data_IF_134283660386
#
_entry.id   IF_134283660386
#
_cell.length_a   1.000
_cell.length_b   1.000
_cell.length_c   1.000
_cell.angle_alpha   90.00
_cell.angle_beta   90.00
_cell.angle_gamma   90.00
#
_symmetry.space_group_name_H-M   'P 1'
#
loop_
_entity.id
_entity.type
_entity.pdbx_description
1 polymer ?
#
# COMPACT_ATOMS: atom_id res chain seq x y z
N UNK A 1 2.28 -12.55 10.26
CA UNK A 1 1.71 -11.38 9.25
C UNK A 1 2.41 -10.17 10.41
N UNK A 2 3.94 -9.34 9.81
CA UNK A 2 4.12 -8.06 10.42
C UNK A 2 2.90 -7.14 10.00
N UNK A 3 3.13 -5.56 10.73
CA UNK A 3 2.62 -4.41 10.06
C UNK A 3 2.47 -3.95 8.61
N UNK A 4 4.23 -4.90 8.12
CA UNK A 4 4.51 -4.22 6.58
C UNK A 4 3.42 -5.13 5.94
N UNK A 5 3.45 -6.91 6.59
CA UNK A 5 2.64 -7.62 5.58
C UNK A 5 1.34 -6.83 5.54
N UNK A 6 0.58 -6.92 6.40
CA UNK A 6 -0.83 -6.62 6.52
C UNK A 6 -0.43 -4.73 5.50
N UNK A 7 -0.35 -4.22 5.58
CA UNK A 7 -0.29 -3.24 4.58
C UNK A 7 0.06 -3.53 3.02
N UNK A 8 1.26 -4.54 2.49
CA UNK A 8 1.44 -4.80 1.11
C UNK A 8 -0.68 -6.00 0.96
N UNK A 9 -1.01 -6.86 1.78
CA UNK A 9 -2.04 -6.95 2.10
C UNK A 9 -3.52 -5.94 1.86
N UNK A 10 -3.31 -5.29 2.43
CA UNK A 10 -4.53 -3.69 2.14
C UNK A 10 -4.28 -3.38 0.61
N UNK A 11 -3.27 -2.64 0.53
CA UNK A 11 -2.92 -2.00 -0.84
C UNK A 11 -3.23 -3.45 -2.32
N UNK A 12 -2.57 -4.62 -2.14
CA UNK A 12 -3.74 -5.40 -2.78
C UNK A 12 -4.93 -5.19 -2.81
N UNK A 13 -5.58 -5.33 -2.12
CA UNK A 13 -6.87 -5.62 -1.60
C UNK A 13 -7.90 -4.16 -2.43
N UNK A 14 -7.45 -2.95 -2.02
CA UNK A 14 -7.71 -1.81 -2.52
C UNK A 14 -7.38 -1.71 -3.99
N UNK A 15 -6.23 -2.25 -4.41
CA UNK A 15 -6.12 -2.45 -6.10
C UNK A 15 -6.95 -3.18 -6.51
N UNK A 16 -7.17 -3.88 -6.26
CA UNK A 16 -8.57 -5.02 -6.56
C UNK A 16 -10.27 -4.45 -6.67
N UNK A 17 -10.07 -4.13 -5.82
CA UNK A 17 -11.25 -2.92 -5.68
C UNK A 17 -11.47 -1.60 -7.02
N UNK A 18 -10.47 -0.87 -6.99
CA UNK A 18 -10.39 -0.29 -7.63
C UNK A 18 -9.90 -0.75 -9.15
N UNK A 19 -9.76 -2.09 -9.54
CA UNK A 19 -9.52 -2.89 -10.70
C UNK A 19 -8.04 -2.20 -11.56
N UNK A 20 -7.31 -1.96 -10.51
CA UNK A 20 -5.85 -1.72 -11.36
C UNK A 20 -4.81 -2.77 -10.70
N UNK A 21 -3.54 -2.37 -11.13
CA UNK A 21 -2.89 -3.41 -10.51
C UNK A 21 -2.07 -2.73 -9.48
N UNK A 22 -1.76 -3.93 -8.25
CA UNK A 22 -1.61 -3.92 -7.11
C UNK A 22 -0.06 -3.06 -7.20
N UNK A 23 0.96 -3.49 -8.09
CA UNK A 23 2.32 -2.80 -8.67
C UNK A 23 1.73 -1.00 -8.82
N UNK A 24 0.79 -0.64 -9.11
CA UNK A 24 0.37 1.20 -9.97
C UNK A 24 -0.05 1.25 -8.34
N UNK A 25 -0.81 0.77 -7.82
CA UNK A 25 -1.23 1.88 -6.14
C UNK A 25 0.13 1.91 -6.15
N UNK A 26 0.72 0.74 -5.46
CA UNK A 26 1.89 0.33 -4.70
C UNK A 26 2.84 1.94 -5.21
N UNK A 27 3.04 1.73 -6.98
CA UNK A 27 4.29 2.93 -6.97
C UNK A 27 3.28 4.22 -6.93
N UNK A 28 2.23 4.46 -6.69
CA UNK A 28 1.81 5.63 -6.37
C UNK A 28 1.52 5.97 -5.12
N UNK A 29 1.59 4.98 -4.09
CA UNK A 29 1.38 5.36 -2.54
C UNK A 29 2.70 5.69 -2.11
N UNK A 30 4.12 4.69 -2.69
CA UNK A 30 5.74 4.76 -2.32
C UNK A 30 6.39 6.06 -3.11
N UNK A 31 5.33 6.53 -4.12
CA UNK A 31 6.14 7.38 -4.61
C UNK A 31 7.43 7.10 -5.58
N UNK A 32 7.12 5.55 -6.02
CA UNK A 32 7.79 5.39 -7.19
C UNK A 32 9.01 3.77 -6.74
N UNK A 33 8.89 2.72 -7.57
CA UNK A 33 8.80 1.61 -6.93
C UNK A 33 8.27 0.58 -6.81
N UNK A 34 8.25 -0.80 -6.76
CA UNK A 34 6.98 -1.85 -6.37
C UNK A 34 7.45 -2.20 -5.27
N UNK A 35 7.37 -1.39 -4.03
CA UNK A 35 7.99 -1.78 -3.02
C UNK A 35 6.91 -2.86 -1.71
N UNK A 36 5.89 -3.05 -2.95
CA UNK A 36 4.67 -4.24 -2.25
C UNK A 36 5.90 -5.32 -2.08
N UNK A 37 6.65 -5.78 -3.03
CA UNK A 37 7.11 -6.90 -3.65
C UNK A 37 8.34 -7.42 -2.45
N UNK A 38 9.40 -6.44 -2.39
CA UNK A 38 10.24 -5.83 -1.42
C UNK A 38 9.83 -6.48 0.10
N UNK A 39 8.33 -5.72 0.46
CA UNK A 39 7.68 -5.96 1.96
C UNK A 39 7.28 -7.56 2.34
N UNK A 40 6.50 -7.96 0.91
CA UNK A 40 6.32 -9.37 1.02
C UNK A 40 7.78 -10.52 1.04
N UNK A 41 8.68 -9.83 0.56
CA UNK A 41 9.99 -10.81 0.49
C UNK A 41 10.48 -10.64 2.20
N UNK A 42 9.62 -9.79 2.75
CA UNK A 42 9.93 -9.75 4.47
C UNK A 42 11.14 -8.30 4.57
N UNK A 43 10.94 -7.13 3.56
CA UNK A 43 11.70 -5.85 3.73
C UNK A 43 11.11 -5.23 4.89
N UNK A 44 11.59 -4.76 5.56
CA UNK A 44 11.28 -3.45 6.61
C UNK A 44 10.57 -2.33 6.10
N UNK A 45 9.93 -1.81 6.43
CA UNK A 45 9.46 -0.73 6.34
C UNK A 45 10.04 0.12 7.70
N UNK A 46 10.36 1.80 7.33
CA UNK A 46 10.38 2.17 7.94
C UNK A 46 9.60 2.83 8.91
N UNK A 47 9.15 3.35 9.93
CA UNK A 47 7.82 4.59 10.38
C UNK A 47 7.35 5.08 9.41
N UNK A 48 8.03 6.29 8.86
CA UNK A 48 7.79 7.27 8.64
C UNK A 48 7.29 6.78 7.24
N UNK A 49 7.21 6.03 6.52
CA UNK A 49 6.80 5.62 5.28
C UNK A 49 5.70 4.72 5.38
N UNK A 50 5.56 3.97 6.62
CA UNK A 50 4.24 3.17 6.88
C UNK A 50 3.65 4.05 7.37
N UNK A 51 3.64 5.38 7.95
CA UNK A 51 2.49 6.45 8.18
C UNK A 51 2.62 7.01 6.99
N UNK A 52 2.84 7.14 6.06
CA UNK A 52 2.97 8.27 5.22
C UNK A 52 1.82 7.08 4.07
N UNK A 53 2.05 6.09 4.18
CA UNK A 53 1.51 5.38 2.83
C UNK A 53 0.03 4.59 3.67
N UNK A 54 -0.31 4.25 5.10
CA UNK A 54 -1.54 4.10 5.71
C UNK A 54 -2.33 5.33 5.75
N UNK A 55 -1.94 6.41 5.81
CA UNK A 55 -2.49 7.75 5.32
C UNK A 55 -2.86 7.98 3.99
N UNK A 56 -2.72 7.25 2.97
CA UNK A 56 -2.73 7.47 1.83
C UNK A 56 -3.71 6.57 1.24
N UNK A 57 -3.15 5.33 2.02
CA UNK A 57 -4.92 4.33 1.52
C UNK A 57 -6.00 4.86 2.50
N UNK A 58 -5.69 5.38 3.55
CA UNK A 58 -6.96 5.51 4.31
C UNK A 58 -7.74 6.97 3.69
N UNK A 59 -7.08 8.08 2.97
CA UNK A 59 -7.94 8.74 1.94
C UNK A 59 -7.91 8.46 1.04
N UNK A 60 -7.73 7.38 0.19
CA UNK A 60 -8.20 6.21 -1.06
C UNK A 60 -9.54 5.69 -0.48
N UNK A 61 -9.52 5.27 1.13
CA UNK A 61 -10.97 4.73 1.28
C UNK A 61 -12.45 5.92 1.74
N UNK A 62 -11.99 7.11 1.78
CA UNK A 62 -12.54 8.42 2.34
C UNK A 62 -13.17 8.88 0.90
N UNK A 63 -12.21 9.04 -0.28
CA UNK A 63 -12.76 9.31 -1.41
C UNK A 63 -13.45 8.46 -2.44
N UNK A 64 -13.90 7.04 -2.05
CA UNK A 64 -14.71 6.14 -2.73
C UNK A 64 -15.93 6.04 -1.79
N UNK A 65 -15.70 6.36 -0.51
CA UNK A 65 -16.90 6.51 0.19
C UNK A 65 -18.01 8.42 0.01
N UNK A 66 -17.91 8.52 -0.46
CA UNK A 66 -18.47 9.82 -0.78
C UNK A 66 -18.63 9.93 -2.16
#
# INVERSE_FOLDING_TARGET
MTQAEQLAARIRAKASEMNISASTLSRKLFGGGSRIDEIEAGSSLTLDTFARVSAALDDLDRDKAA
#
